data_IF_812455648886
#
_entry.id   IF_812455648886
#
_cell.length_a   1.000
_cell.length_b   1.000
_cell.length_c   1.000
_cell.angle_alpha   90.00
_cell.angle_beta   90.00
_cell.angle_gamma   90.00
#
_symmetry.space_group_name_H-M   'P 1'
#
loop_
_entity.id
_entity.type
_entity.pdbx_description
1 polymer ?
#
# COMPACT_ATOMS: atom_id res chain seq x y z
N UNK A 1 34.66 -3.10 2.75
CA UNK A 1 33.88 -4.33 3.98
C UNK A 1 32.48 -3.82 3.28
N UNK A 2 31.65 -4.61 3.21
CA UNK A 2 30.14 -4.61 2.74
C UNK A 2 29.48 -4.82 3.70
N UNK A 3 29.03 -3.90 4.62
CA UNK A 3 28.11 -4.52 5.88
C UNK A 3 26.97 -5.04 5.28
N UNK A 4 26.69 -5.72 4.93
CA UNK A 4 25.62 -6.93 4.85
C UNK A 4 24.57 -6.71 6.11
N UNK A 5 23.84 -5.40 6.18
CA UNK A 5 23.35 -5.51 7.67
C UNK A 5 22.03 -6.10 6.93
N UNK A 6 22.08 -7.91 7.16
CA UNK A 6 21.03 -8.75 7.68
C UNK A 6 19.96 -7.76 7.99
N UNK A 7 18.69 -8.03 7.37
CA UNK A 7 17.32 -7.46 8.28
C UNK A 7 17.25 -7.93 9.83
N UNK A 8 17.64 -9.05 9.84
CA UNK A 8 17.59 -9.37 11.49
C UNK A 8 18.07 -8.70 12.45
N UNK A 9 18.43 -7.60 12.29
CA UNK A 9 18.64 -6.09 13.63
C UNK A 9 17.21 -5.73 13.33
N UNK A 10 16.29 -5.15 12.44
CA UNK A 10 15.28 -4.72 12.57
C UNK A 10 14.13 -5.17 12.45
N UNK A 11 13.89 -6.40 12.41
CA UNK A 11 12.62 -7.02 12.58
C UNK A 11 11.78 -6.94 13.38
N UNK A 12 12.28 -6.07 14.46
CA UNK A 12 11.47 -5.05 15.10
C UNK A 12 10.48 -3.63 14.75
N UNK A 13 11.51 -3.32 14.04
CA UNK A 13 11.16 -2.07 13.51
C UNK A 13 10.02 -1.94 11.92
N UNK A 14 10.08 -3.26 11.78
CA UNK A 14 9.10 -3.31 10.72
C UNK A 14 7.70 -3.65 11.02
N UNK A 15 6.36 -3.06 10.19
CA UNK A 15 5.22 -3.15 10.81
C UNK A 15 4.46 -4.41 10.78
N UNK A 16 3.80 -5.63 11.56
CA UNK A 16 3.42 -6.44 11.37
C UNK A 16 2.61 -6.88 9.99
N UNK A 17 1.77 -5.74 9.82
CA UNK A 17 1.13 -5.92 8.70
C UNK A 17 2.21 -5.07 7.35
N UNK A 18 3.24 -5.16 7.25
CA UNK A 18 4.02 -4.76 6.44
C UNK A 18 3.54 -4.95 5.18
N UNK A 19 3.68 -3.83 3.54
CA UNK A 19 3.51 -3.70 2.23
C UNK A 19 4.71 -3.46 1.42
N UNK A 20 5.00 -3.72 0.50
CA UNK A 20 6.26 -3.96 -0.50
C UNK A 20 5.43 -3.11 -1.32
N UNK A 21 6.48 -1.67 -1.95
CA UNK A 21 5.24 -1.26 -3.35
C UNK A 21 5.04 -2.02 -4.97
N UNK A 22 5.34 -3.03 -4.67
CA UNK A 22 4.85 -3.80 -5.67
C UNK A 22 3.33 -4.55 -5.46
N UNK A 23 3.19 -4.92 -3.99
CA UNK A 23 1.94 -4.81 -3.63
C UNK A 23 0.91 -4.23 -3.61
N UNK A 24 1.57 -3.28 -3.00
CA UNK A 24 0.85 -1.91 -3.05
C UNK A 24 0.17 -1.17 -4.10
N UNK A 25 0.98 -1.81 -5.17
CA UNK A 25 0.57 -1.06 -6.66
C UNK A 25 -0.38 -2.19 -7.28
N UNK A 26 -0.71 -3.77 -6.78
CA UNK A 26 -1.56 -4.58 -7.00
C UNK A 26 -2.84 -4.48 -6.59
N UNK A 27 -2.25 -4.23 -4.80
CA UNK A 27 -3.32 -3.90 -3.92
C UNK A 27 -4.81 -2.89 -4.26
N UNK A 28 -4.26 -2.18 -4.43
CA UNK A 28 -4.63 -0.89 -5.74
C UNK A 28 -5.29 -0.26 -6.80
N UNK A 29 -4.28 -1.19 -7.12
CA UNK A 29 -4.68 -1.28 -8.76
C UNK A 29 -4.18 0.25 -9.99
N UNK A 30 -2.98 0.57 -8.57
CA UNK A 30 -2.76 2.13 -9.42
C UNK A 30 -1.39 1.48 -10.01
N UNK A 31 -0.59 2.72 -10.96
CA UNK A 31 0.74 2.64 -11.49
C UNK A 31 1.43 3.09 -10.52
N UNK A 32 2.92 2.78 -10.79
CA UNK A 32 3.84 3.05 -9.99
C UNK A 32 4.13 5.08 -9.88
N UNK A 33 3.62 5.24 -11.43
CA UNK A 33 3.77 7.27 -11.66
C UNK A 33 2.56 7.53 -10.55
N UNK A 34 1.53 7.04 -10.48
CA UNK A 34 0.61 7.74 -8.61
C UNK A 34 0.88 7.14 -8.28
N UNK A 35 1.62 6.26 -7.44
CA UNK A 35 2.37 6.06 -6.36
C UNK A 35 3.64 7.12 -6.06
N UNK A 36 4.38 7.65 -6.93
CA UNK A 36 5.46 8.04 -6.88
C UNK A 36 4.91 9.89 -6.54
N UNK A 37 3.92 10.21 -7.78
CA UNK A 37 3.09 11.44 -7.42
C UNK A 37 2.56 11.71 -6.00
N UNK A 38 1.78 10.49 -5.69
CA UNK A 38 1.13 10.71 -4.24
C UNK A 38 2.47 11.35 -3.24
N UNK A 39 3.57 10.15 -3.08
CA UNK A 39 4.76 10.86 -2.24
C UNK A 39 5.06 12.10 -2.33
N UNK A 40 4.87 12.87 -4.01
CA UNK A 40 5.60 14.25 -3.90
C UNK A 40 4.33 15.11 -3.86
N UNK A 41 3.23 15.13 -3.35
CA UNK A 41 2.56 15.74 -3.32
C UNK A 41 2.32 16.05 -2.03
N UNK A 42 1.94 15.18 -0.98
CA UNK A 42 1.88 15.30 0.04
C UNK A 42 3.04 14.20 1.40
N UNK A 43 4.23 15.00 0.82
CA UNK A 43 5.42 14.46 1.70
C UNK A 43 4.86 13.69 3.09
N UNK A 44 4.64 14.94 3.62
CA UNK A 44 4.35 14.85 5.44
C UNK A 44 3.01 13.67 5.89
N UNK A 45 1.95 13.75 5.10
CA UNK A 45 1.16 12.94 5.21
C UNK A 45 0.86 11.27 4.79
N UNK A 46 2.13 11.32 3.71
CA UNK A 46 2.34 10.09 2.96
C UNK A 46 2.76 8.76 4.32
N UNK A 47 2.88 7.91 4.14
CA UNK A 47 3.27 6.44 4.91
C UNK A 47 4.40 6.40 5.02
N UNK A 48 5.07 6.09 6.41
CA UNK A 48 6.52 6.36 6.55
C UNK A 48 7.10 5.26 6.40
N UNK A 49 7.98 4.87 5.39
CA UNK A 49 8.67 3.58 5.23
C UNK A 49 9.84 3.00 5.36
N UNK A 50 9.61 1.83 5.77
CA UNK A 50 10.75 1.32 6.61
C UNK A 50 12.05 0.59 5.52
N UNK A 51 13.18 1.17 5.26
CA UNK A 51 14.00 0.05 4.34
C UNK A 51 14.41 -1.14 5.37
N UNK A 52 14.30 -2.02 4.45
CA UNK A 52 14.95 -3.35 4.80
C UNK A 52 15.62 -3.80 3.69
N UNK A 53 17.03 -3.81 3.63
CA UNK A 53 18.12 -4.39 2.75
C UNK A 53 17.84 -3.28 1.24
N UNK A 54 17.54 -4.26 -0.10
CA UNK A 54 17.29 -2.89 -0.97
C UNK A 54 15.65 -2.55 -1.38
N UNK A 55 14.60 -3.26 -0.32
CA UNK A 55 13.05 -3.24 -0.41
C UNK A 55 12.81 -1.92 0.53
N UNK A 56 12.24 -1.38 0.40
CA UNK A 56 10.90 -0.57 1.35
C UNK A 56 9.83 -1.21 1.96
N UNK A 57 9.63 -1.13 2.82
CA UNK A 57 8.13 -1.46 3.05
C UNK A 57 7.20 -0.43 3.78
N UNK A 58 6.21 -0.44 3.74
CA UNK A 58 4.78 0.31 4.39
C UNK A 58 4.32 -0.43 5.43
N UNK A 59 3.41 0.03 6.53
CA UNK A 59 2.12 -0.60 6.92
C UNK A 59 1.02 -0.56 5.94
N UNK A 60 0.38 -1.59 5.50
CA UNK A 60 -0.76 -1.78 4.90
C UNK A 60 -1.64 -0.88 5.31
N UNK A 61 -1.61 -0.53 6.96
CA UNK A 61 -3.17 0.10 7.37
C UNK A 61 -2.96 1.40 6.55
N UNK A 62 -1.98 2.31 7.19
CA UNK A 62 -1.53 3.38 6.66
C UNK A 62 -1.58 3.96 5.30
N UNK A 63 -1.37 2.94 4.69
CA UNK A 63 -1.15 3.30 2.74
C UNK A 63 -2.44 2.92 2.63
N UNK A 64 -3.37 2.22 2.84
CA UNK A 64 -5.02 2.00 2.66
C UNK A 64 -5.97 3.01 3.32
N UNK A 65 -5.74 3.69 4.70
CA UNK A 65 -5.95 4.97 4.93
C UNK A 65 -5.38 5.93 4.13
N UNK A 66 -3.90 6.33 3.44
CA UNK A 66 -3.80 7.67 2.88
C UNK A 66 -4.56 7.37 1.53
N UNK A 67 -3.69 6.16 0.88
CA UNK A 67 -5.18 6.48 -0.89
C UNK A 67 -6.49 6.36 -0.64
N UNK A 68 -7.07 5.71 0.62
CA UNK A 68 -8.44 5.97 0.66
C UNK A 68 -9.01 7.55 0.85
N UNK A 69 -8.30 8.12 1.49
CA UNK A 69 -8.73 9.77 1.32
C UNK A 69 -8.74 10.23 -0.09
N UNK A 70 -8.62 9.72 -0.70
CA UNK A 70 -7.68 10.50 -2.00
C UNK A 70 -8.91 8.97 -3.08
N UNK A 71 -9.73 8.13 -2.54
CA UNK A 71 -10.96 7.75 -3.58
C UNK A 71 -10.26 6.33 -3.62
N UNK A 72 -9.44 6.27 -3.43
CA UNK A 72 -8.69 4.56 -4.33
C UNK A 72 -8.96 3.32 -3.12
N UNK A 73 -9.96 2.59 -3.49
CA UNK A 73 -10.35 1.60 -3.17
C UNK A 73 -9.76 0.51 -2.93
N UNK A 74 -9.20 -0.44 -2.09
CA UNK A 74 -9.03 -1.84 -2.56
C UNK A 74 -9.68 -2.71 -3.77
N UNK A 75 -8.68 -3.71 -4.00
CA UNK A 75 -9.40 -4.37 -5.43
C UNK A 75 -10.49 -4.89 -4.63
N UNK A 76 -10.72 -5.99 -3.79
CA UNK A 76 -11.57 -6.65 -2.74
C UNK A 76 -12.77 -6.13 -2.26
N UNK A 77 -12.54 -4.44 -2.25
CA UNK A 77 -13.72 -3.66 -1.62
C UNK A 77 -14.89 -3.56 -2.67
N UNK A 78 -14.78 -3.90 -3.93
CA UNK A 78 -15.64 -3.71 -5.15
C UNK A 78 -16.53 -4.62 -5.16
N UNK A 79 -16.21 -5.89 -4.53
CA UNK A 79 -17.18 -7.62 -4.59
C UNK A 79 -18.45 -7.47 -4.10
N UNK A 80 -19.30 -5.87 -4.13
CA UNK A 80 -20.94 -6.58 -3.70
C UNK A 80 -21.33 -6.41 -5.15
N UNK A 81 -21.67 -7.49 -5.69
CA UNK A 81 -22.97 -7.88 -6.55
C UNK A 81 -23.80 -6.85 -6.23
N UNK A 82 -24.24 -5.45 -7.40
CA UNK A 82 -25.42 -4.77 -7.09
C UNK A 82 -26.18 -6.11 -7.98
N UNK A 83 -27.09 -6.56 -7.18
CA UNK A 83 -28.34 -7.89 -7.54
C UNK A 83 -29.42 -6.55 -8.12
N UNK A 84 -29.32 -6.60 -9.35
CA UNK A 84 -30.63 -5.88 -9.89
C UNK A 84 -31.23 -7.34 -10.13
N UNK A 85 -32.56 -7.00 -9.27
CA UNK A 85 -33.84 -7.91 -9.19
C UNK A 85 -34.52 -7.37 -10.85
N UNK A 86 -34.01 -8.77 -11.51
CA UNK A 86 -35.29 -8.09 -12.65
C UNK A 86 -36.18 -8.81 -12.12
N UNK A 87 -37.39 -7.39 -12.47
CA UNK A 87 -38.78 -7.37 -12.75
C UNK A 87 -39.68 -8.75 -13.40
N UNK A 88 -39.81 -10.30 -12.79
CA UNK A 88 -40.14 -11.30 -13.77
C UNK A 88 -41.49 -10.60 -13.83
N UNK A 89 -42.00 -10.76 -14.70
CA UNK A 89 -43.59 -10.20 -15.11
C UNK A 89 -44.62 -9.89 -14.35
#
# INVERSE_FOLDING_TARGET
MITLNSCAGNAHQLPEDKISNKEILALLNIKHQEFSSARKWRPEDFPKGVRCGQSIFYSKKEVIEFFGRYGYKPKDAQRKPILVAAKIR
#
